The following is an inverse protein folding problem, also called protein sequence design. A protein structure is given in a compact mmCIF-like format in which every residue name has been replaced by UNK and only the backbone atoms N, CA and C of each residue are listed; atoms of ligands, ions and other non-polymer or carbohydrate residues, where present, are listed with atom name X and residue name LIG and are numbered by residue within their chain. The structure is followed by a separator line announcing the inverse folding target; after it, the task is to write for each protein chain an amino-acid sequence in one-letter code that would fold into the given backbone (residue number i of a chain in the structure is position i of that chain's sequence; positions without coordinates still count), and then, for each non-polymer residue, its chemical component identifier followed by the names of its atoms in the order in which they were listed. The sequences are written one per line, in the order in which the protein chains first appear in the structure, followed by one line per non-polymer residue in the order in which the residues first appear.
data_IF_385760339305
#
_entry.id   IF_385760339305
#
_cell.length_a   1.000
_cell.length_b   1.000
_cell.length_c   1.000
_cell.angle_alpha   90.00
_cell.angle_beta   90.00
_cell.angle_gamma   90.00
#
_symmetry.space_group_name_H-M   'P 1'
#
loop_
_entity.id
_entity.type
_entity.pdbx_description
1 polymer ?
#
# COMPACT_ATOMS: atom_id res chain seq x y z
N UNK A 1 -12.44 15.59 11.84
CA UNK A 1 -11.60 14.70 12.54
C UNK A 1 -10.79 13.95 11.25
N UNK A 2 -10.07 14.35 10.92
CA UNK A 2 -9.47 13.81 9.62
C UNK A 2 -8.70 12.65 9.86
N UNK A 3 -9.47 11.53 9.00
CA UNK A 3 -8.37 10.31 9.25
C UNK A 3 -7.31 10.26 8.05
N UNK A 4 -5.78 11.17 8.93
CA UNK A 4 -4.87 10.72 8.84
C UNK A 4 -4.12 9.70 7.91
N UNK A 5 -4.44 9.89 6.42
CA UNK A 5 -3.48 8.61 6.54
C UNK A 5 -2.10 8.88 6.11
N UNK A 6 -1.37 8.02 6.76
CA UNK A 6 0.00 8.28 6.35
C UNK A 6 0.88 8.68 5.31
N UNK A 7 1.24 9.97 5.56
CA UNK A 7 1.67 10.67 3.91
C UNK A 7 2.83 9.47 3.62
N UNK A 8 4.23 8.98 4.73
CA UNK A 8 4.92 7.97 4.14
C UNK A 8 4.18 6.35 3.28
N UNK A 9 2.78 6.34 3.74
CA UNK A 9 2.49 5.02 3.25
C UNK A 9 2.23 5.30 1.58
N UNK A 10 1.71 6.94 1.41
CA UNK A 10 1.33 6.85 -0.05
C UNK A 10 2.87 7.47 -0.52
N UNK A 11 3.79 8.05 -0.27
CA UNK A 11 4.76 8.02 -0.90
C UNK A 11 5.62 6.64 -1.58
N UNK A 12 5.52 5.27 -0.56
CA UNK A 12 5.86 4.39 -0.65
C UNK A 12 5.03 3.31 -2.17
N UNK A 13 3.53 3.62 -1.76
CA UNK A 13 2.59 3.06 -3.40
C UNK A 13 2.83 4.13 -4.13
N UNK A 14 3.55 5.28 -4.51
CA UNK A 14 3.50 5.62 -5.45
C UNK A 14 4.62 5.74 -5.85
N UNK A 15 5.70 5.00 -5.23
CA UNK A 15 7.04 4.63 -5.86
C UNK A 15 7.31 3.03 -6.30
N UNK A 16 6.03 2.46 -6.00
CA UNK A 16 5.88 1.13 -6.99
C UNK A 16 5.92 1.30 -8.18
N UNK A 17 6.99 -0.09 -8.74
CA UNK A 17 6.72 0.02 -10.56
C UNK A 17 5.19 -0.69 -10.55
N UNK A 18 4.59 -0.37 -12.42
CA UNK A 18 3.53 -0.69 -13.01
C UNK A 18 2.74 -2.20 -12.10
N UNK A 19 3.61 -2.82 -12.31
CA UNK A 19 3.20 -4.73 -11.78
C UNK A 19 3.17 -4.64 -10.55
N UNK A 20 4.07 -3.78 -9.64
CA UNK A 20 3.34 -3.77 -8.25
C UNK A 20 2.36 -3.21 -7.89
N UNK A 21 2.03 -2.17 -8.77
CA UNK A 21 0.67 -1.59 -8.57
C UNK A 21 -0.61 -2.29 -8.63
N UNK A 22 -0.38 -3.38 -10.21
CA UNK A 22 -1.34 -4.35 -10.49
C UNK A 22 -1.52 -5.33 -9.33
N UNK A 23 -0.86 -6.05 -8.69
CA UNK A 23 -0.86 -6.82 -7.65
C UNK A 23 -1.22 -6.19 -6.41
N UNK A 24 -0.41 -5.02 -6.28
CA UNK A 24 -1.46 -3.75 -5.13
C UNK A 24 -3.24 -3.72 -5.34
N UNK A 25 -2.97 -3.58 -6.75
CA UNK A 25 -4.80 -3.15 -7.00
C UNK A 25 -5.63 -4.43 -6.63
N UNK A 26 -5.62 -5.84 -7.14
CA UNK A 26 -6.06 -7.32 -6.28
C UNK A 26 -5.68 -7.82 -5.09
N UNK A 27 -4.52 -6.99 -4.36
CA UNK A 27 -4.86 -7.09 -3.03
C UNK A 27 -5.17 -6.18 -2.09
N UNK A 28 -5.57 -5.40 -2.78
CA UNK A 28 -5.90 -4.32 -1.83
C UNK A 28 -7.69 -4.13 -2.28
N UNK A 29 -8.20 -5.20 -3.14
CA UNK A 29 -9.43 -5.53 -2.62
C UNK A 29 -9.79 -6.12 -1.64
N UNK A 30 -8.93 -7.09 -1.31
CA UNK A 30 -9.07 -7.92 0.22
C UNK A 30 -8.15 -7.51 1.47
N UNK A 31 -8.05 -6.45 1.30
CA UNK A 31 -7.33 -5.47 2.26
C UNK A 31 -8.56 -5.17 3.08
N UNK A 32 -8.88 -5.38 4.51
CA UNK A 32 -10.09 -4.43 5.33
C UNK A 32 -9.33 -3.86 6.28
N UNK A 33 -7.62 -3.67 6.31
CA UNK A 33 -7.15 -3.05 7.57
C UNK A 33 -6.12 -2.11 6.65
N UNK A 34 -5.74 -0.86 7.23
CA UNK A 34 -4.38 -0.15 6.45
C UNK A 34 -2.80 -0.92 7.23
N UNK A 35 -2.88 -1.75 7.98
CA UNK A 35 -2.03 -2.50 8.60
C UNK A 35 -1.66 -3.37 7.55
N UNK A 36 -2.54 -3.76 6.65
CA UNK A 36 -2.57 -4.98 5.67
C UNK A 36 -1.87 -4.13 4.10
N UNK A 37 -1.73 -3.48 4.56
CA UNK A 37 -1.59 -1.91 3.24
C UNK A 37 0.27 -1.88 3.71
N UNK A 38 0.30 -1.49 4.85
CA UNK A 38 1.87 -1.36 5.52
C UNK A 38 2.29 -2.64 5.30
N UNK A 39 2.05 -3.90 5.85
CA UNK A 39 2.42 -5.04 5.69
C UNK A 39 2.84 -5.26 4.22
N UNK A 40 2.09 -5.43 3.02
CA UNK A 40 2.20 -5.96 2.17
C UNK A 40 3.51 -4.85 0.95
N UNK A 41 3.63 -3.33 1.87
CA UNK A 41 4.22 -2.74 1.00
C UNK A 41 5.80 -3.11 1.34
N UNK A 42 5.73 -3.21 2.90
CA UNK A 42 7.13 -3.85 3.46
C UNK A 42 7.59 -4.98 2.88
N UNK A 43 6.73 -5.98 2.25
CA UNK A 43 7.13 -7.25 1.53
C UNK A 43 7.46 -6.78 -0.51
N UNK A 44 7.34 -5.58 -0.39
CA UNK A 44 7.61 -5.19 -1.95
C UNK A 44 9.11 -4.39 -1.69
N UNK A 45 9.26 -3.84 -0.73
CA UNK A 45 10.49 -2.75 -0.36
C UNK A 45 11.90 -4.07 0.06
N UNK A 46 11.96 -4.99 -0.85
CA UNK A 46 12.99 -6.75 -0.61
C UNK A 46 14.30 -6.20 -1.63
#
# INVERSE_FOLDING_TARGET
MCIEINPLLIERVRGLSIEQLETLGEALLDFSEVAELEAWLNQQEV
#
